data_IF_638202558418
#
_entry.id   IF_638202558418
#
_cell.length_a   1.000
_cell.length_b   1.000
_cell.length_c   1.000
_cell.angle_alpha   90.00
_cell.angle_beta   90.00
_cell.angle_gamma   90.00
#
_symmetry.space_group_name_H-M   'P 1'
#
loop_
_entity.id
_entity.type
_entity.pdbx_description
1 polymer ?
#
# COMPACT_ATOMS: atom_id res chain seq x y z
N UNK A 1 -26.58 16.80 59.78
CA UNK A 1 -26.21 15.59 59.57
C UNK A 1 -25.86 15.94 57.87
N UNK A 2 -24.83 16.09 57.59
CA UNK A 2 -24.63 16.39 56.08
C UNK A 2 -24.53 14.97 55.44
N UNK A 3 -25.10 14.69 54.60
CA UNK A 3 -24.58 13.24 54.10
C UNK A 3 -23.43 13.47 52.20
N UNK A 4 -22.39 13.04 52.96
CA UNK A 4 -21.19 13.14 51.93
C UNK A 4 -21.77 12.15 50.49
N UNK A 5 -21.63 12.58 49.27
CA UNK A 5 -21.78 11.94 48.09
C UNK A 5 -20.92 11.80 47.60
N UNK A 6 -19.59 10.60 47.23
CA UNK A 6 -18.62 10.28 47.08
C UNK A 6 -18.77 9.99 45.47
N UNK A 7 -17.82 10.65 44.72
CA UNK A 7 -18.28 10.56 42.90
C UNK A 7 -16.52 9.55 42.83
N UNK A 8 -17.59 8.45 42.35
CA UNK A 8 -16.18 7.27 42.16
C UNK A 8 -16.00 7.74 40.47
N UNK A 9 -15.05 8.52 40.19
CA UNK A 9 -14.70 8.90 39.08
C UNK A 9 -13.69 7.27 38.40
N UNK A 10 -14.14 7.00 37.58
CA UNK A 10 -14.15 5.77 37.12
C UNK A 10 -13.01 6.16 35.90
N UNK A 11 -11.75 5.94 36.50
CA UNK A 11 -10.67 6.12 35.03
C UNK A 11 -10.55 5.10 33.91
N UNK A 12 -10.40 5.53 32.70
CA UNK A 12 -10.92 5.10 31.80
C UNK A 12 -9.38 4.74 31.41
N UNK A 13 -8.77 3.85 31.26
CA UNK A 13 -7.42 3.62 31.18
C UNK A 13 -7.13 3.69 29.29
N UNK A 14 -6.77 5.35 29.33
CA UNK A 14 -6.13 5.08 27.74
C UNK A 14 -4.90 4.81 28.25
N UNK A 15 -5.07 3.61 27.47
CA UNK A 15 -4.08 3.25 26.25
C UNK A 15 -3.19 3.36 25.91
N UNK A 16 -1.86 4.21 25.78
CA UNK A 16 -0.75 4.57 24.71
C UNK A 16 -0.74 4.41 24.05
N UNK A 17 -0.50 3.92 22.53
CA UNK A 17 -0.04 3.26 21.75
C UNK A 17 0.74 3.91 21.62
N UNK A 18 2.43 3.53 21.81
CA UNK A 18 3.27 4.07 21.73
C UNK A 18 3.49 3.13 20.01
N UNK A 19 3.35 4.37 19.54
CA UNK A 19 3.80 3.96 18.05
C UNK A 19 6.01 3.23 17.99
N UNK A 20 5.90 2.16 17.87
CA UNK A 20 7.26 1.47 18.04
C UNK A 20 8.03 2.68 17.09
N UNK A 21 9.06 3.67 17.44
CA UNK A 21 9.58 4.18 16.60
C UNK A 21 10.40 3.35 15.47
N UNK A 22 10.13 3.58 14.03
CA UNK A 22 10.98 2.85 13.04
C UNK A 22 12.50 2.54 13.14
N UNK A 23 12.78 0.94 13.89
CA UNK A 23 14.05 1.04 14.36
C UNK A 23 15.10 0.96 13.29
N UNK A 24 15.89 1.75 13.29
CA UNK A 24 17.14 2.30 12.11
C UNK A 24 17.80 0.93 11.73
N UNK A 25 17.14 0.29 11.26
CA UNK A 25 17.59 -0.92 10.73
C UNK A 25 18.78 -0.39 9.39
N UNK A 26 20.23 -0.37 10.27
CA UNK A 26 21.37 0.03 9.59
C UNK A 26 22.04 -1.44 8.51
N UNK A 27 20.98 -1.70 7.27
CA UNK A 27 21.39 -2.66 6.78
C UNK A 27 22.39 -2.39 5.55
N UNK A 28 23.13 -3.12 5.36
CA UNK A 28 23.96 -2.79 4.16
C UNK A 28 22.95 -2.44 2.99
N UNK A 29 23.34 -1.84 1.81
CA UNK A 29 22.41 -1.52 0.66
C UNK A 29 22.36 -2.67 0.05
N UNK A 30 21.34 -3.49 -0.20
CA UNK A 30 21.08 -4.17 -0.82
C UNK A 30 22.26 -4.49 -2.24
N UNK A 31 22.92 -5.65 -2.22
CA UNK A 31 23.96 -5.95 -3.59
C UNK A 31 23.08 -5.15 -4.76
N UNK A 32 24.37 -5.14 -5.51
CA UNK A 32 23.99 -4.41 -6.89
C UNK A 32 23.19 -5.53 -7.96
N UNK A 33 22.61 -5.46 -8.86
CA UNK A 33 21.72 -6.59 -9.16
C UNK A 33 22.50 -6.75 -10.34
N UNK A 34 23.50 -7.93 -10.50
CA UNK A 34 24.23 -8.14 -12.25
C UNK A 34 23.31 -8.34 -13.27
N UNK A 35 22.69 -7.21 -14.05
CA UNK A 35 22.21 -7.21 -15.00
C UNK A 35 20.96 -6.48 -14.30
N UNK A 36 20.00 -6.67 -15.76
CA UNK A 36 18.90 -5.79 -16.18
C UNK A 36 17.58 -6.31 -15.03
N UNK A 37 16.95 -5.63 -14.64
CA UNK A 37 15.94 -5.84 -14.23
C UNK A 37 14.86 -6.21 -14.23
N UNK A 38 14.66 -7.61 -14.61
CA UNK A 38 12.64 -7.32 -14.92
C UNK A 38 11.71 -6.61 -15.06
N UNK A 39 11.63 -6.46 -13.51
CA UNK A 39 10.58 -5.94 -12.83
C UNK A 39 10.50 -4.50 -12.92
N UNK A 40 12.10 -3.89 -13.45
CA UNK A 40 12.25 -2.39 -13.62
C UNK A 40 11.95 -2.17 -14.93
N UNK A 41 11.75 -3.26 -15.88
CA UNK A 41 11.71 -3.06 -17.30
C UNK A 41 10.17 -2.79 -18.17
N UNK A 42 9.84 -1.26 -17.74
CA UNK A 42 8.61 -0.59 -18.36
C UNK A 42 7.90 -1.80 -19.60
N UNK A 43 6.45 -2.50 -19.22
CA UNK A 43 6.10 -3.02 -19.83
C UNK A 43 4.41 -3.18 -20.45
N UNK A 44 3.73 -2.95 -21.17
CA UNK A 44 2.54 -2.73 -21.58
C UNK A 44 2.14 -4.57 -21.59
N UNK A 45 0.76 -4.86 -21.54
CA UNK A 45 0.26 -6.10 -21.36
C UNK A 45 -0.34 -6.21 -23.24
N UNK A 46 -1.67 -6.65 -22.86
CA UNK A 46 -2.49 -7.22 -24.16
C UNK A 46 -3.72 -6.04 -24.22
N UNK A 47 -3.92 -5.95 -25.46
CA UNK A 47 -5.13 -5.42 -26.01
C UNK A 47 -6.32 -4.49 -24.60
N UNK A 48 -6.79 -5.38 -24.11
CA UNK A 48 -8.18 -5.35 -23.16
C UNK A 48 -7.75 -4.57 -22.21
N UNK A 49 -5.97 -4.50 -21.73
CA UNK A 49 -5.31 -4.19 -20.67
C UNK A 49 -5.37 -2.68 -21.11
N UNK A 50 -4.61 -2.53 -22.37
CA UNK A 50 -4.80 -1.38 -22.70
C UNK A 50 -5.54 -0.16 -23.26
N UNK A 51 -6.96 -0.76 -22.72
CA UNK A 51 -8.21 0.13 -23.31
C UNK A 51 -8.57 0.66 -21.90
N UNK A 52 -8.88 -0.44 -20.81
CA UNK A 52 -8.90 -0.27 -19.30
C UNK A 52 -8.00 0.42 -18.57
N UNK A 53 -6.64 0.54 -19.38
CA UNK A 53 -5.95 1.70 -18.79
C UNK A 53 -5.95 3.01 -19.24
N UNK A 54 -6.59 3.42 -20.45
CA UNK A 54 -6.73 4.41 -21.63
C UNK A 54 -8.13 4.96 -20.69
N UNK A 55 -9.05 4.09 -20.12
CA UNK A 55 -10.50 4.70 -19.45
C UNK A 55 -10.26 4.90 -18.02
N UNK A 56 -8.94 4.63 -17.43
CA UNK A 56 -8.55 4.82 -16.06
C UNK A 56 -7.35 6.47 -16.06
N UNK A 57 -6.90 6.99 -16.94
CA UNK A 57 -6.35 7.88 -17.84
C UNK A 57 -6.79 8.97 -17.96
N UNK A 58 -8.27 9.07 -18.63
CA UNK A 58 -9.52 9.73 -18.71
C UNK A 58 -9.91 10.12 -17.17
N UNK A 59 -9.77 9.42 -16.51
CA UNK A 59 -10.16 10.47 -15.18
C UNK A 59 -8.99 11.54 -14.20
N UNK A 60 -7.78 11.19 -14.66
CA UNK A 60 -6.84 12.11 -14.41
C UNK A 60 -7.02 13.65 -15.16
N UNK A 61 -7.55 13.36 -16.78
CA UNK A 61 -7.82 14.35 -17.53
C UNK A 61 -8.68 15.74 -17.35
N UNK A 62 -9.98 15.15 -16.00
CA UNK A 62 -10.34 16.22 -15.29
C UNK A 62 -9.70 17.02 -14.24
N UNK A 63 -8.94 16.66 -14.23
CA UNK A 63 -7.81 17.45 -13.23
C UNK A 63 -8.23 17.31 -11.46
N UNK A 64 -9.01 16.23 -11.47
CA UNK A 64 -9.30 16.47 -10.02
C UNK A 64 -8.58 15.19 -9.20
N UNK A 65 -7.94 15.31 -8.57
CA UNK A 65 -7.03 14.03 -7.59
C UNK A 65 -6.69 14.80 -6.59
N UNK A 66 -6.76 14.59 -5.34
CA UNK A 66 -6.19 15.03 -3.85
C UNK A 66 -4.55 13.77 -4.06
N UNK A 67 -5.68 12.63 -4.42
CA UNK A 67 -5.20 11.32 -3.72
C UNK A 67 -4.67 10.43 -4.72
N UNK A 68 -3.69 9.69 -5.00
CA UNK A 68 -3.79 8.87 -6.21
C UNK A 68 -3.39 7.38 -5.83
N UNK A 69 -3.98 6.20 -6.00
CA UNK A 69 -3.89 4.78 -5.32
C UNK A 69 -3.49 3.85 -6.42
N UNK A 70 -2.24 3.49 -6.16
CA UNK A 70 -1.32 3.33 -7.50
C UNK A 70 -0.73 1.38 -6.89
N UNK A 71 -1.30 0.96 -7.93
CA UNK A 71 -1.04 -0.79 -7.37
C UNK A 71 -2.00 -1.70 -8.49
N UNK A 72 -2.21 -3.38 -8.00
CA UNK A 72 -2.57 -4.09 -8.81
C UNK A 72 -4.27 -4.06 -8.68
N UNK A 73 -4.32 -5.78 -8.64
CA UNK A 73 -6.00 -5.95 -8.40
C UNK A 73 -6.49 -5.44 -6.82
N UNK A 74 -5.54 -5.63 -5.79
CA UNK A 74 -6.00 -5.24 -4.71
C UNK A 74 -6.20 -3.70 -4.19
N UNK A 75 -5.18 -2.99 -4.81
CA UNK A 75 -5.80 -1.54 -4.90
C UNK A 75 -6.92 -1.08 -5.76
N UNK A 76 -7.16 -1.66 -6.88
CA UNK A 76 -8.53 -1.60 -7.91
C UNK A 76 -9.58 -2.16 -7.07
N UNK A 77 -9.35 -2.81 -5.93
CA UNK A 77 -10.41 -3.19 -5.25
C UNK A 77 -10.98 -2.28 -4.45
N UNK A 78 -10.35 -0.71 -3.98
CA UNK A 78 -11.12 0.15 -3.72
C UNK A 78 -12.40 0.93 -4.35
N UNK A 79 -12.45 0.70 -5.27
CA UNK A 79 -13.56 0.70 -6.15
C UNK A 79 -14.83 0.32 -6.21
N UNK A 80 -14.90 -1.23 -5.38
CA UNK A 80 -16.16 -1.55 -4.83
C UNK A 80 -16.50 -0.97 -3.20
N UNK A 81 -15.20 -0.21 -2.48
CA UNK A 81 -15.40 0.29 -1.35
C UNK A 81 -16.02 1.75 -1.30
N UNK A 82 -16.69 2.56 -1.97
CA UNK A 82 -16.60 3.67 -1.79
C UNK A 82 -17.04 4.26 -0.56
N UNK A 83 -18.43 3.55 0.31
CA UNK A 83 -18.71 4.05 1.79
C UNK A 83 -17.22 4.41 2.52
N UNK A 84 -16.14 3.24 2.13
CA UNK A 84 -14.85 2.94 3.10
C UNK A 84 -14.25 4.21 2.56
N UNK A 85 -13.76 4.95 0.87
CA UNK A 85 -13.19 5.64 0.45
C UNK A 85 -13.64 7.11 1.40
N UNK A 86 -14.62 7.55 1.63
CA UNK A 86 -15.57 8.32 2.27
C UNK A 86 -14.76 8.47 3.45
N UNK A 87 -14.75 7.11 4.39
CA UNK A 87 -14.62 7.16 5.52
C UNK A 87 -12.94 7.26 5.84
N UNK A 88 -12.49 7.50 4.83
CA UNK A 88 -10.52 7.24 5.35
C UNK A 88 -10.29 8.74 4.77
N UNK A 89 -10.99 9.15 3.69
CA UNK A 89 -10.02 10.52 3.10
C UNK A 89 -11.14 11.32 3.06
N UNK A 90 -12.60 11.38 3.29
CA UNK A 90 -12.98 12.80 3.80
C UNK A 90 -14.11 13.30 2.35
N UNK A 91 -13.70 14.36 2.28
CA UNK A 91 -14.03 15.07 0.98
C UNK A 91 -12.65 15.24 0.14
N UNK A 92 -11.51 14.67 0.19
CA UNK A 92 -10.66 14.27 -0.58
C UNK A 92 -11.16 13.46 -2.46
N UNK A 93 -10.39 14.39 -3.13
CA UNK A 93 -11.25 13.15 -4.74
C UNK A 93 -9.67 12.47 -4.68
N UNK A 94 -10.28 11.10 -4.74
CA UNK A 94 -9.26 9.89 -4.57
C UNK A 94 -9.31 9.33 -5.88
N UNK A 95 -8.06 9.22 -6.86
CA UNK A 95 -8.27 8.68 -8.55
C UNK A 95 -7.51 7.16 -7.93
N UNK A 96 -8.37 5.96 -8.09
CA UNK A 96 -7.48 4.37 -8.46
C UNK A 96 -7.41 4.35 -9.40
N UNK A 97 -5.91 4.28 -9.50
CA UNK A 97 -5.37 3.94 -10.90
C UNK A 97 -4.69 2.09 -10.81
N UNK A 98 -5.03 1.57 -9.56
CA UNK A 98 -4.92 -0.17 -9.77
C UNK A 98 -5.46 -0.97 -10.93
N UNK A 99 -4.67 -1.69 -11.17
CA UNK A 99 -5.24 -2.74 -12.32
C UNK A 99 -4.97 -3.78 -12.27
N UNK A 100 -6.05 -5.12 -12.13
CA UNK A 100 -6.00 -6.11 -12.23
C UNK A 100 -4.26 -6.62 -12.56
N UNK A 101 -3.96 -8.01 -12.03
CA UNK A 101 -2.90 -8.76 -12.00
C UNK A 101 -1.58 -7.76 -12.37
N UNK A 102 -1.23 -6.55 -12.38
CA UNK A 102 0.10 -5.69 -12.81
C UNK A 102 0.99 -6.45 -11.66
N UNK A 103 1.96 -6.57 -13.03
CA UNK A 103 3.39 -6.25 -11.95
C UNK A 103 3.94 -5.14 -11.77
N UNK A 104 4.82 -5.03 -11.19
CA UNK A 104 5.57 -3.56 -11.34
C UNK A 104 6.36 -3.06 -12.50
N UNK A 105 6.71 -4.09 -13.52
CA UNK A 105 6.52 -3.67 -15.15
C UNK A 105 5.48 -2.83 -15.60
N UNK A 106 4.71 -3.48 -15.41
CA UNK A 106 3.24 -3.16 -16.21
C UNK A 106 2.79 -1.71 -15.41
N UNK A 107 3.15 -1.77 -13.83
CA UNK A 107 2.42 -0.63 -13.21
C UNK A 107 3.68 0.69 -13.79
N UNK A 108 4.64 0.50 -14.11
CA UNK A 108 5.77 1.73 -14.53
C UNK A 108 5.59 1.97 -16.05
N UNK A 109 4.87 1.02 -16.62
CA UNK A 109 4.96 1.23 -18.31
C UNK A 109 3.23 2.68 -17.86
N UNK A 110 2.66 2.36 -17.50
CA UNK A 110 1.49 3.02 -17.16
C UNK A 110 1.54 3.94 -16.70
N UNK A 111 2.59 4.53 -15.68
CA UNK A 111 2.68 5.86 -14.54
C UNK A 111 3.59 6.57 -16.31
N UNK A 112 4.57 6.01 -16.82
CA UNK A 112 5.23 6.50 -17.93
C UNK A 112 4.11 7.12 -18.85
N UNK A 113 3.07 6.08 -19.26
CA UNK A 113 1.94 6.75 -19.88
C UNK A 113 0.96 7.55 -19.71
N UNK A 114 0.59 7.10 -18.52
CA UNK A 114 -0.23 7.95 -17.65
C UNK A 114 0.04 10.03 -18.20
N UNK A 115 -1.65 10.38 -18.11
CA UNK A 115 -1.25 11.90 -18.31
C UNK A 115 -1.49 12.42 -16.89
N UNK A 116 -0.68 12.87 -16.42
CA UNK A 116 -0.33 13.69 -14.72
C UNK A 116 -0.36 15.26 -15.26
N UNK A 117 -0.32 15.74 -16.28
CA UNK A 117 -0.20 17.45 -16.33
C UNK A 117 -1.35 18.25 -15.70
N UNK A 118 -2.70 18.14 -15.67
CA UNK A 118 -3.75 18.43 -14.86
C UNK A 118 -3.87 18.35 -13.37
N UNK A 119 -3.35 17.10 -12.79
CA UNK A 119 -3.31 16.58 -11.39
C UNK A 119 -2.07 17.07 -10.64
N UNK A 120 -2.34 17.57 -9.63
CA UNK A 120 -1.41 17.77 -8.53
C UNK A 120 -2.12 17.19 -7.05
N UNK A 121 -1.61 16.04 -7.44
CA UNK A 121 -2.14 15.09 -5.93
C UNK A 121 -0.99 15.47 -4.56
N UNK A 122 -1.75 15.58 -3.52
CA UNK A 122 -1.19 16.11 -2.20
C UNK A 122 -0.24 14.78 -1.73
N UNK A 123 -0.61 13.05 -1.95
CA UNK A 123 -0.23 11.97 -1.63
C UNK A 123 -0.84 11.46 -3.03
N UNK A 124 0.52 9.97 -2.97
CA UNK A 124 0.32 8.80 -3.66
C UNK A 124 0.53 7.70 -2.91
N UNK A 125 -0.54 6.62 -2.89
CA UNK A 125 -0.12 5.56 -2.02
C UNK A 125 0.06 4.42 -2.98
N UNK A 126 1.29 3.78 -2.91
CA UNK A 126 1.91 2.54 -3.71
C UNK A 126 1.96 1.38 -2.79
N UNK A 127 0.97 0.36 -3.04
CA UNK A 127 1.04 -0.83 -3.33
C UNK A 127 1.81 -1.63 -3.97
N UNK A 128 2.50 -2.47 -4.79
CA UNK A 128 3.34 -3.63 -6.10
C UNK A 128 4.35 -4.07 -5.50
N UNK A 129 4.02 -5.34 -6.43
CA UNK A 129 4.94 -5.90 -6.26
C UNK A 129 4.54 -7.99 -5.68
N UNK A 130 2.83 -8.08 -5.53
CA UNK A 130 2.55 -9.51 -4.83
C UNK A 130 2.58 -9.94 -6.17
N UNK A 131 2.05 -9.60 -7.42
CA UNK A 131 1.77 -10.62 -8.28
C UNK A 131 3.38 -10.82 -9.33
N UNK A 132 4.43 -9.95 -8.76
CA UNK A 132 5.67 -10.17 -9.35
C UNK A 132 6.52 -11.39 -8.11
N UNK A 133 5.84 -11.69 -6.85
CA UNK A 133 5.97 -12.57 -6.07
C UNK A 133 5.95 -13.74 -5.95
N UNK A 134 4.66 -14.35 -7.09
CA UNK A 134 3.75 -15.22 -7.34
C UNK A 134 4.94 -16.26 -8.03
N UNK A 135 6.07 -15.67 -8.52
CA UNK A 135 6.36 -16.35 -9.86
C UNK A 135 8.30 -16.80 -9.23
N UNK A 136 9.19 -17.68 -9.83
CA UNK A 136 10.09 -17.65 -9.16
C UNK A 136 11.25 -17.16 -9.91
N UNK A 137 10.67 -16.69 -10.77
CA UNK A 137 12.10 -15.59 -11.92
C UNK A 137 12.37 -14.34 -11.20
N UNK A 138 11.13 -13.85 -10.20
CA UNK A 138 12.02 -12.86 -9.81
C UNK A 138 12.48 -13.33 -8.49
N UNK A 139 13.78 -12.23 -8.25
CA UNK A 139 14.22 -12.60 -6.61
C UNK A 139 13.59 -10.97 -6.13
N UNK A 140 13.76 -11.52 -4.68
CA UNK A 140 13.55 -9.99 -3.80
C UNK A 140 13.91 -8.34 -4.01
N UNK A 141 15.19 -8.92 -4.15
CA UNK A 141 15.72 -7.30 -4.73
C UNK A 141 15.24 -6.88 -6.02
N UNK A 142 14.82 -7.58 -7.23
CA UNK A 142 14.58 -7.27 -8.36
C UNK A 142 13.41 -6.63 -8.23
N UNK A 143 11.88 -7.47 -7.17
CA UNK A 143 11.25 -6.69 -7.14
C UNK A 143 10.86 -5.48 -6.27
N UNK A 144 11.79 -5.42 -5.56
CA UNK A 144 12.12 -4.15 -4.59
C UNK A 144 12.90 -3.09 -5.68
N UNK A 145 13.47 -3.56 -6.76
CA UNK A 145 14.12 -2.32 -7.71
C UNK A 145 13.18 -1.90 -8.35
N UNK A 146 11.93 -2.98 -8.65
CA UNK A 146 10.54 -2.93 -9.66
C UNK A 146 10.26 -1.43 -9.05
N UNK A 147 9.92 -1.61 -7.52
CA UNK A 147 8.90 -0.48 -6.93
C UNK A 147 9.60 0.67 -6.72
N UNK A 148 10.95 0.52 -6.20
CA UNK A 148 11.44 1.69 -6.43
C UNK A 148 11.89 2.43 -7.85
N UNK A 149 11.51 2.19 -8.95
CA UNK A 149 11.73 2.87 -10.50
C UNK A 149 10.25 3.09 -10.03
N UNK A 150 9.01 2.74 -9.88
CA UNK A 150 8.43 3.08 -9.90
C UNK A 150 7.98 4.60 -8.88
N UNK A 151 8.58 4.43 -7.76
CA UNK A 151 8.39 5.49 -6.81
C UNK A 151 9.42 6.91 -7.41
N UNK A 152 9.91 6.24 -7.85
CA UNK A 152 11.15 7.43 -8.91
C UNK A 152 10.39 8.16 -9.86
N UNK A 153 9.79 6.84 -10.90
CA UNK A 153 8.74 7.74 -12.31
C UNK A 153 7.52 8.99 -11.64
N UNK A 154 6.94 8.30 -10.52
CA UNK A 154 6.02 8.86 -9.37
C UNK A 154 7.00 10.63 -8.74
N UNK A 155 7.87 10.27 -8.28
CA UNK A 155 8.90 11.76 -7.99
C UNK A 155 9.16 12.07 -9.58
N UNK A 156 9.40 11.79 -10.60
CA UNK A 156 9.97 12.54 -11.66
C UNK A 156 8.71 13.24 -12.31
N UNK A 157 7.93 12.70 -12.35
CA UNK A 157 6.09 12.88 -12.90
C UNK A 157 5.17 14.40 -12.02
N UNK A 158 5.30 13.97 -10.55
CA UNK A 158 4.47 14.72 -9.56
C UNK A 158 5.32 15.05 -8.52
N UNK A 159 6.54 15.61 -8.78
CA UNK A 159 7.38 16.30 -7.71
C UNK A 159 7.23 16.88 -6.62
N UNK A 160 5.95 17.46 -6.17
CA UNK A 160 5.49 18.03 -4.80
C UNK A 160 4.66 16.82 -4.70
N UNK A 161 4.06 15.65 -4.94
CA UNK A 161 3.25 14.64 -4.53
C UNK A 161 4.23 13.74 -3.59
N UNK A 162 3.77 13.77 -2.23
CA UNK A 162 4.48 12.62 -0.92
C UNK A 162 3.98 11.82 -1.52
N UNK A 163 4.69 10.24 -1.17
CA UNK A 163 4.60 8.97 -1.16
C UNK A 163 4.39 8.20 0.01
N UNK A 164 3.28 7.52 0.14
CA UNK A 164 2.99 6.61 1.04
C UNK A 164 3.26 4.69 0.56
N UNK A 165 3.88 4.48 0.67
CA UNK A 165 5.10 2.95 0.29
C UNK A 165 4.39 2.32 1.70
N UNK A 166 3.49 1.60 0.83
CA UNK A 166 3.18 0.76 1.56
C UNK A 166 3.87 -1.07 1.76
N UNK A 167 3.99 -1.78 2.71
CA UNK A 167 4.54 -2.76 2.28
C UNK A 167 3.27 -3.90 1.60
N UNK A 168 4.33 -4.84 0.98
CA UNK A 168 3.67 -5.73 -0.40
C UNK A 168 2.37 -6.78 0.90
N UNK A 169 1.27 -7.07 1.16
CA UNK A 169 0.62 -7.21 1.69
C UNK A 169 0.54 -9.11 1.81
N UNK A 170 1.07 -9.72 3.13
CA UNK A 170 0.85 -10.93 3.30
C UNK A 170 -0.78 -11.86 1.84
N UNK A 171 -0.26 -13.38 1.92
CA UNK A 171 -0.66 -14.45 1.21
C UNK A 171 -0.46 -15.25 1.36
N UNK A 172 -1.74 -15.93 0.79
CA UNK A 172 -1.19 -17.28 0.78
C UNK A 172 -0.62 -18.15 -0.51
N UNK A 173 -0.10 -19.06 -0.08
CA UNK A 173 0.74 -19.82 -1.67
C UNK A 173 -0.48 -20.44 -2.99
N UNK A 174 0.02 -20.23 -4.06
CA UNK A 174 -1.35 -20.79 -5.27
C UNK A 174 -1.70 -22.12 -4.81
N UNK A 175 -0.99 -23.19 -4.16
CA UNK A 175 -1.76 -24.48 -3.23
C UNK A 175 -2.54 -23.91 -2.43
N UNK A 176 -2.36 -23.22 -1.45
CA UNK A 176 -3.60 -22.85 -0.68
C UNK A 176 -4.87 -22.56 -1.10
N UNK A 177 -4.67 -21.38 -2.11
CA UNK A 177 -5.54 -20.62 -2.56
C UNK A 177 -6.18 -21.78 -3.29
N UNK A 178 -5.68 -22.87 -4.34
CA UNK A 178 -6.44 -23.62 -5.29
C UNK A 178 -7.35 -24.64 -3.80
N UNK A 179 -6.69 -24.69 -2.96
CA UNK A 179 -7.09 -25.95 -1.71
C UNK A 179 -8.57 -25.00 -1.05
N UNK A 180 -8.60 -23.52 -0.87
CA UNK A 180 -9.95 -22.61 -0.20
C UNK A 180 -10.72 -22.80 -1.78
N UNK A 181 -10.69 -22.45 -3.00
CA UNK A 181 -11.37 -22.94 -3.62
C UNK A 181 -12.07 -24.11 -4.17
N UNK A 182 -11.39 -25.11 -3.38
CA UNK A 182 -12.21 -26.57 -3.38
C UNK A 182 -12.67 -26.72 -2.17
N UNK A 183 -12.96 -25.97 -1.07
CA UNK A 183 -13.99 -25.47 -0.13
C UNK A 183 -12.73 -26.38 1.36
N UNK A 184 -11.60 -26.54 0.84
CA UNK A 184 -10.98 -27.11 1.83
C UNK A 184 -10.27 -26.06 3.15
N UNK A 185 -9.77 -26.36 4.10
CA UNK A 185 -8.95 -25.53 5.00
C UNK A 185 -7.95 -25.22 4.54
N UNK A 186 -6.76 -24.10 4.30
CA UNK A 186 -5.82 -23.91 4.11
C UNK A 186 -5.47 -23.63 5.36
N UNK A 187 -4.60 -24.19 6.16
CA UNK A 187 -3.69 -23.76 7.09
C UNK A 187 -2.62 -23.01 6.88
N UNK A 188 -1.78 -22.24 7.63
CA UNK A 188 -0.56 -22.17 8.03
C UNK A 188 0.51 -20.63 6.81
N UNK A 189 1.47 -20.39 7.07
CA UNK A 189 2.38 -19.39 6.14
C UNK A 189 2.60 -19.91 4.99
N UNK A 190 2.42 -18.88 4.09
CA UNK A 190 2.87 -19.12 2.76
C UNK A 190 4.26 -19.41 2.68
N UNK A 191 4.86 -20.12 1.59
CA UNK A 191 6.50 -20.25 1.44
C UNK A 191 7.25 -18.67 1.24
N UNK A 192 6.15 -18.09 0.25
CA UNK A 192 6.63 -17.08 -0.54
C UNK A 192 6.48 -15.55 0.84
N UNK A 193 5.74 -15.33 1.65
CA UNK A 193 5.74 -14.85 3.16
C UNK A 193 7.52 -14.15 3.17
N UNK A 194 8.78 -15.24 3.29
CA UNK A 194 9.89 -15.26 3.29
C UNK A 194 10.19 -14.03 2.18
N UNK A 195 10.14 -14.16 1.17
CA UNK A 195 10.05 -13.08 0.11
C UNK A 195 9.53 -12.19 -0.09
N UNK A 196 8.53 -11.99 0.28
CA UNK A 196 7.36 -10.85 1.01
C UNK A 196 8.29 -10.11 1.90
N UNK A 197 8.43 -10.84 3.16
CA UNK A 197 8.70 -10.09 4.20
C UNK A 197 10.54 -9.50 3.55
N UNK A 198 11.56 -10.06 2.78
CA UNK A 198 12.53 -9.47 2.55
C UNK A 198 12.14 -8.50 1.57
N UNK A 199 11.18 -8.22 0.67
CA UNK A 199 11.29 -7.28 -0.49
C UNK A 199 10.92 -6.10 0.75
N UNK A 200 10.03 -6.33 1.48
CA UNK A 200 9.37 -5.26 2.70
C UNK A 200 10.21 -4.46 3.50
N UNK A 201 11.26 -5.91 3.59
CA UNK A 201 12.85 -5.19 4.65
C UNK A 201 13.43 -4.13 3.91
N UNK A 202 13.74 -4.56 2.32
CA UNK A 202 14.64 -3.68 1.52
C UNK A 202 13.72 -2.58 1.25
N UNK A 203 11.99 -2.39 0.96
CA UNK A 203 11.39 -1.51 0.87
C UNK A 203 11.73 -0.06 1.95
N UNK A 204 11.67 -1.04 3.13
CA UNK A 204 11.71 0.40 4.53
C UNK A 204 13.33 0.95 4.73
N UNK A 205 13.80 0.24 4.05
CA UNK A 205 15.16 0.69 4.07
C UNK A 205 15.72 1.82 2.98
N UNK A 206 14.85 1.80 1.76
CA UNK A 206 15.04 2.62 0.97
C UNK A 206 14.54 4.33 1.07
N UNK A 207 13.33 4.34 1.76
CA UNK A 207 12.47 5.61 2.13
C UNK A 207 13.48 6.51 3.37
N UNK A 208 13.17 7.94 2.82
CA UNK A 208 13.85 9.00 3.28
C UNK A 208 12.72 9.42 4.91
N UNK A 209 11.49 9.22 4.79
CA UNK A 209 10.81 9.27 5.86
C UNK A 209 10.10 10.59 5.69
N UNK A 210 10.48 11.70 5.06
CA UNK A 210 9.81 12.61 4.66
C UNK A 210 8.77 12.85 3.15
N UNK A 211 9.61 13.26 2.21
CA UNK A 211 8.54 12.70 0.95
C UNK A 211 8.00 11.20 0.33
N UNK A 212 8.72 10.42 1.10
CA UNK A 212 8.67 8.95 0.63
C UNK A 212 8.68 8.08 2.05
N UNK A 213 7.45 7.84 2.62
CA UNK A 213 7.23 7.52 3.63
C UNK A 213 6.81 6.04 3.91
N UNK A 214 7.20 5.07 4.27
CA UNK A 214 7.25 3.68 4.31
C UNK A 214 5.95 3.20 5.25
N UNK A 215 4.86 2.74 5.03
CA UNK A 215 4.03 1.71 6.46
C UNK A 215 3.96 0.24 6.00
N UNK A 216 4.41 -0.55 7.10
CA UNK A 216 3.71 -1.85 6.73
C UNK A 216 2.70 -2.00 7.57
N UNK A 217 1.71 -2.37 7.47
CA UNK A 217 0.02 -2.93 7.76
C UNK A 217 0.15 -4.48 7.91
N UNK A 218 0.97 -5.08 7.50
CA UNK A 218 1.09 -6.61 7.38
C UNK A 218 0.30 -7.26 8.67
N UNK A 219 0.85 -6.90 10.18
CA UNK A 219 0.43 -7.49 11.45
C UNK A 219 -1.05 -7.20 11.54
N UNK A 220 -1.68 -6.12 11.11
CA UNK A 220 -2.81 -5.90 11.32
C UNK A 220 -3.93 -7.01 10.05
N UNK A 221 -3.56 -7.38 9.36
CA UNK A 221 -4.17 -8.34 9.05
C UNK A 221 -3.87 -10.13 9.46
N UNK A 222 -3.38 -10.00 9.88
CA UNK A 222 -2.72 -11.62 10.62
C UNK A 222 -3.62 -11.58 11.89
N UNK A 223 -3.51 -13.06 12.31
CA UNK A 223 -4.47 -13.39 13.85
C UNK A 223 -3.30 -13.54 14.69
N UNK A 224 -3.57 -13.65 16.09
CA UNK A 224 -2.73 -13.83 17.42
C UNK A 224 -1.42 -14.90 17.07
N UNK A 225 -1.66 -15.69 15.75
CA UNK A 225 -0.86 -16.71 15.50
C UNK A 225 -0.08 -16.26 14.37
N UNK A 226 -0.12 -15.31 13.91
CA UNK A 226 0.25 -14.90 12.43
C UNK A 226 0.16 -15.14 11.61
N UNK A 227 -1.26 -15.55 11.29
CA UNK A 227 -1.72 -16.65 10.34
C UNK A 227 -2.55 -15.31 9.43
N UNK A 228 -2.88 -15.53 8.21
CA UNK A 228 -3.81 -14.95 7.47
C UNK A 228 -5.02 -15.17 7.54
N UNK A 229 -6.26 -14.67 8.26
CA UNK A 229 -7.31 -15.59 8.32
C UNK A 229 -8.67 -15.24 6.86
N UNK A 230 -8.97 -15.81 6.57
CA UNK A 230 -10.04 -15.90 5.91
C UNK A 230 -11.45 -15.24 5.87
N UNK A 231 -11.19 -14.58 6.68
CA UNK A 231 -12.78 -13.84 7.01
C UNK A 231 -11.76 -12.15 6.92
N UNK A 232 -10.46 -12.48 6.51
CA UNK A 232 -10.04 -10.97 6.04
C UNK A 232 -9.41 -10.82 4.55
N UNK A 233 -9.01 -12.22 4.37
CA UNK A 233 -8.89 -12.16 2.85
C UNK A 233 -9.42 -13.63 2.33
N UNK A 234 -10.70 -13.83 1.86
CA UNK A 234 -11.34 -14.98 1.54
C UNK A 234 -10.42 -16.09 0.79
N UNK A 235 -9.55 -15.50 -0.01
CA UNK A 235 -8.77 -16.28 -0.88
C UNK A 235 -7.41 -16.22 -1.03
N UNK A 236 -7.59 -15.80 0.23
CA UNK A 236 -5.45 -15.43 1.06
C UNK A 236 -5.24 -14.25 -0.14
N UNK A 237 -5.86 -14.03 -0.48
CA UNK A 237 -4.75 -12.53 -1.48
C UNK A 237 -5.68 -11.61 -1.44
N UNK A 238 -6.98 -11.25 -1.93
CA UNK A 238 -7.46 -10.07 -1.85
C UNK A 238 -8.73 -9.51 -0.75
N UNK A 239 -8.46 -8.58 -0.01
CA UNK A 239 -9.60 -8.33 1.13
C UNK A 239 -10.78 -8.04 0.50
N UNK A 240 -11.14 -8.53 1.68
CA UNK A 240 -12.80 -8.34 1.46
C UNK A 240 -12.65 -6.87 2.17
N UNK A 241 -14.31 -6.46 2.35
CA UNK A 241 -14.65 -4.85 3.36
C UNK A 241 -13.93 -4.84 4.47
N UNK A 242 -14.14 -6.06 5.47
CA UNK A 242 -13.26 -6.00 6.53
C UNK A 242 -11.70 -6.01 6.65
N UNK A 243 -11.60 -6.18 4.96
CA UNK A 243 -9.57 -6.32 4.88
C UNK A 243 -9.12 -4.95 4.47
N UNK A 244 -10.07 -4.49 4.08
CA UNK A 244 -10.56 -2.72 3.30
C UNK A 244 -10.63 -1.89 4.58
N UNK A 245 -11.32 -2.12 5.84
CA UNK A 245 -11.27 -1.23 6.59
C UNK A 245 -10.36 -1.33 7.53
N UNK A 246 -9.41 -2.81 7.63
CA UNK A 246 -8.26 -2.57 8.69
C UNK A 246 -7.33 -1.53 7.46
N UNK A 247 -7.12 -1.96 6.39
CA UNK A 247 -6.24 -0.86 5.52
C UNK A 247 -6.32 0.34 6.04
N UNK A 248 -7.53 0.61 5.30
CA UNK A 248 -8.46 2.47 5.76
C UNK A 248 -7.39 2.80 6.99
N UNK A 249 -7.99 2.13 8.07
CA UNK A 249 -8.47 2.56 9.65
C UNK A 249 -6.57 3.14 9.94
N UNK A 250 -5.61 2.01 8.97
CA UNK A 250 -4.26 2.32 9.62
C UNK A 250 -3.29 2.91 8.69
N UNK A 251 -3.84 3.49 7.55
CA UNK A 251 -3.38 4.27 6.65
C UNK A 251 -3.89 5.23 6.90
N UNK A 252 -4.99 6.25 7.13
CA UNK A 252 -5.92 7.17 7.18
C UNK A 252 -4.61 8.27 7.63
N UNK A 253 -4.22 7.89 9.32
CA UNK A 253 -3.97 9.07 10.03
C UNK A 253 -2.44 9.52 8.84
N UNK A 254 -1.40 8.58 8.68
CA UNK A 254 -0.63 8.90 8.14
C UNK A 254 -0.84 9.70 6.71
N UNK A 255 -1.96 9.07 5.78
CA UNK A 255 -2.50 10.32 4.35
C UNK A 255 -2.92 11.21 5.26
N UNK A 256 -3.59 11.62 6.55
CA UNK A 256 -3.81 13.20 6.70
C UNK A 256 -2.75 13.92 7.22
N UNK A 257 -1.67 13.26 8.00
CA UNK A 257 -0.52 14.35 8.12
C UNK A 257 0.53 14.54 7.28
N UNK A 258 0.84 13.32 5.96
CA UNK A 258 1.05 13.91 4.81
C UNK A 258 0.47 15.03 3.67
N UNK A 259 -1.01 14.86 3.66
CA UNK A 259 -1.71 15.96 3.06
C UNK A 259 -1.59 17.61 3.46
N UNK A 260 -1.91 17.27 5.15
CA UNK A 260 -1.64 18.52 6.04
C UNK A 260 -0.70 19.62 5.54
N UNK A 261 -0.80 20.81 5.44
CA UNK A 261 -0.01 21.89 5.33
C UNK A 261 1.02 21.52 6.04
N UNK A 262 2.66 21.54 6.03
CA UNK A 262 3.18 21.42 7.40
C UNK A 262 3.45 22.90 8.12
N UNK A 263 2.89 22.36 9.20
CA UNK A 263 3.11 23.94 10.10
C UNK A 263 4.25 24.82 10.16
N UNK A 264 5.00 25.51 9.43
CA UNK A 264 5.40 26.08 9.76
C UNK A 264 6.39 26.33 11.16
N UNK A 265 7.30 26.15 11.73
CA UNK A 265 7.53 26.35 12.82
C UNK A 265 8.22 27.94 13.35
N UNK A 266 7.90 28.91 12.93
CA UNK A 266 7.68 30.09 13.02
C UNK A 266 6.61 31.12 13.17
N UNK A 267 5.41 30.15 14.08
CA UNK A 267 3.96 31.52 14.30
C UNK A 267 3.87 31.64 15.50
N UNK A 268 4.93 31.34 16.47
CA UNK A 268 4.90 32.33 17.56
C UNK A 268 5.75 33.27 17.59
N UNK A 269 5.73 33.91 17.13
CA UNK A 269 6.32 35.73 17.96
C UNK A 269 5.74 36.48 18.05
#
# INVERSE_FOLDING_TARGET
MKKICAFIVCALCAGSYAAEEPAKAKGEPPAALSGPNPAAAAKPRHEAWLDAHRKRDARLRDGNGDVLLIGDSITAGWSRHPELIKKCFGDLHVVNLGHPADKTENILWRLQDHFFEKVNPGVAVIMAGTNNSNHEEYTPEQIAGGVRAIVAEIRKKLPQTKILLLGIFPRGSQGQRIEIKQGRTAAGMNPQWAKIDAVNRMLAAFVDGREVVYLNINREFLNEKGELPVEVMPDLLHPNERGYEIWGRTMQPVVREMISPTRSPNSQR
#
